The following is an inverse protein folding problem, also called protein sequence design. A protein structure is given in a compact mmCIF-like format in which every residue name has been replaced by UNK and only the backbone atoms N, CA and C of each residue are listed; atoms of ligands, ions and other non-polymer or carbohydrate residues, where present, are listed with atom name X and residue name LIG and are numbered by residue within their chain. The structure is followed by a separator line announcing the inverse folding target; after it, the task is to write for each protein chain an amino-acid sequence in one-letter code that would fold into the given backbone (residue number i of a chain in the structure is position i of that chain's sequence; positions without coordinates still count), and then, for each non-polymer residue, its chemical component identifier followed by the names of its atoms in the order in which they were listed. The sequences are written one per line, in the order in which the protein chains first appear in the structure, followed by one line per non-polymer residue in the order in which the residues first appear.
data_IF_168729259105
#
_entry.id   IF_168729259105
#
_cell.length_a   1.000
_cell.length_b   1.000
_cell.length_c   1.000
_cell.angle_alpha   90.00
_cell.angle_beta   90.00
_cell.angle_gamma   90.00
#
_symmetry.space_group_name_H-M   'P 1'
#
loop_
_entity.id
_entity.type
_entity.pdbx_description
1 polymer ?
#
# COMPACT_ATOMS: atom_id res chain seq x y z
N UNK A 1 40.80 -1.55 12.04
CA UNK A 1 40.88 -1.27 13.11
C UNK A 1 41.22 0.26 12.95
N UNK A 2 42.06 0.49 11.98
CA UNK A 2 42.39 2.26 11.43
C UNK A 2 41.27 3.15 11.51
N UNK A 3 40.41 2.65 10.94
CA UNK A 3 39.41 3.43 11.21
C UNK A 3 38.48 4.17 12.30
N UNK A 4 39.30 3.32 13.62
CA UNK A 4 38.41 3.59 14.60
C UNK A 4 39.68 4.59 15.24
N UNK A 5 40.94 4.55 14.54
CA UNK A 5 42.13 5.72 14.98
C UNK A 5 41.61 6.96 14.88
N UNK A 6 41.55 7.75 16.04
CA UNK A 6 41.05 8.90 16.00
C UNK A 6 39.36 9.59 16.82
N UNK A 7 38.89 8.03 16.51
CA UNK A 7 37.40 8.68 17.57
C UNK A 7 37.25 7.81 18.86
N UNK A 8 37.18 9.42 19.47
CA UNK A 8 37.29 9.15 20.82
C UNK A 8 35.70 8.25 21.37
N UNK A 9 35.93 7.74 22.57
CA UNK A 9 34.66 7.32 23.01
C UNK A 9 33.44 8.38 23.03
N UNK A 10 33.89 9.24 23.03
CA UNK A 10 32.87 10.35 23.48
C UNK A 10 32.25 10.08 21.95
N UNK A 11 32.63 10.39 21.11
CA UNK A 11 32.29 10.15 19.42
C UNK A 11 31.68 9.11 19.20
N UNK A 12 32.30 7.79 19.39
CA UNK A 12 31.45 6.43 19.38
C UNK A 12 29.88 6.55 20.20
N UNK A 13 29.94 7.14 21.38
CA UNK A 13 29.15 7.15 21.95
C UNK A 13 28.07 7.71 21.08
N UNK A 14 28.27 9.74 20.88
CA UNK A 14 27.27 9.74 19.73
C UNK A 14 26.87 9.16 18.82
N UNK A 15 27.47 8.53 17.95
CA UNK A 15 27.56 7.36 16.73
C UNK A 15 26.12 6.37 17.13
N UNK A 16 26.44 5.74 18.49
CA UNK A 16 25.41 4.75 18.92
C UNK A 16 24.31 5.47 18.72
N UNK A 17 24.21 6.61 19.76
CA UNK A 17 23.07 7.04 20.04
C UNK A 17 22.51 7.79 19.07
N UNK A 18 22.64 8.45 17.74
CA UNK A 18 22.16 8.90 16.82
C UNK A 18 21.98 7.76 15.75
N UNK A 19 21.90 6.23 16.19
CA UNK A 19 21.73 5.17 15.30
C UNK A 19 21.22 4.96 16.26
N UNK A 20 20.57 4.83 17.33
CA UNK A 20 19.40 4.75 18.35
C UNK A 20 18.17 5.36 17.65
N UNK A 21 18.48 6.53 17.61
CA UNK A 21 17.66 7.44 17.68
C UNK A 21 16.66 7.01 16.14
N UNK A 22 17.60 6.71 14.94
CA UNK A 22 17.42 6.86 13.94
C UNK A 22 16.61 5.53 14.12
N UNK A 23 16.98 4.13 14.19
CA UNK A 23 16.01 3.21 14.39
C UNK A 23 14.67 3.01 14.93
N UNK A 24 14.81 4.33 16.26
CA UNK A 24 13.70 4.34 17.11
C UNK A 24 12.77 5.23 16.18
N UNK A 25 12.68 5.92 15.04
CA UNK A 25 12.19 6.42 14.06
C UNK A 25 11.46 5.69 13.59
N UNK A 26 12.64 5.18 12.62
CA UNK A 26 11.90 4.26 11.83
C UNK A 26 10.89 2.83 12.66
N UNK A 27 11.36 2.52 13.31
CA UNK A 27 9.89 1.76 14.29
C UNK A 27 8.57 2.69 14.28
N UNK A 28 8.65 4.12 14.81
CA UNK A 28 7.59 4.79 14.74
C UNK A 28 6.81 4.88 13.35
N UNK A 29 7.71 5.29 12.83
CA UNK A 29 7.10 5.32 11.58
C UNK A 29 6.46 4.02 11.02
N UNK A 30 7.21 2.82 11.09
CA UNK A 30 6.55 1.36 10.79
C UNK A 30 5.54 1.36 11.32
N UNK A 31 5.25 1.80 12.99
CA UNK A 31 4.25 1.39 13.38
C UNK A 31 2.74 2.53 13.04
N UNK A 32 3.19 3.44 12.62
CA UNK A 32 1.92 4.25 12.32
C UNK A 32 1.68 4.13 11.02
N UNK A 33 2.39 3.41 9.89
CA UNK A 33 2.29 2.66 9.06
C UNK A 33 1.25 1.80 9.22
N UNK A 34 1.58 0.79 9.87
CA UNK A 34 0.71 -0.33 10.10
C UNK A 34 -0.83 0.38 10.60
N UNK A 35 -0.80 0.79 11.22
CA UNK A 35 -2.36 1.47 12.29
C UNK A 35 -2.88 2.03 10.66
N UNK A 36 -2.51 3.30 10.00
CA UNK A 36 -3.30 3.74 8.93
C UNK A 36 -3.61 2.53 8.09
N UNK A 37 -2.91 1.82 7.54
CA UNK A 37 -3.54 0.44 7.07
C UNK A 37 -4.61 -0.30 7.41
N UNK A 38 -4.63 -0.73 8.72
CA UNK A 38 -5.26 -1.33 9.36
C UNK A 38 -6.92 -0.84 8.71
N UNK A 39 -6.97 0.26 8.48
CA UNK A 39 -8.25 0.96 8.44
C UNK A 39 -8.28 1.94 6.81
N UNK A 40 -7.15 1.27 6.16
CA UNK A 40 -7.61 1.70 4.83
C UNK A 40 -8.42 1.59 4.28
N UNK A 41 -8.79 2.32 2.98
CA UNK A 41 -9.92 1.88 2.23
C UNK A 41 -9.57 2.95 0.61
N UNK A 42 -9.64 1.92 0.02
CA UNK A 42 -10.24 2.87 -1.40
C UNK A 42 -11.44 1.92 -2.53
N UNK A 43 -11.49 3.04 -3.45
CA UNK A 43 -12.89 2.29 -3.86
C UNK A 43 -12.15 2.60 -5.24
N UNK A 44 -13.22 1.72 -5.92
CA UNK A 44 -12.79 1.92 -7.45
C UNK A 44 -14.34 1.62 -8.59
N UNK A 45 -14.25 1.95 -9.40
CA UNK A 45 -15.57 1.81 -10.56
C UNK A 45 -15.09 1.16 -12.06
N UNK A 46 -15.89 1.18 -12.26
CA UNK A 46 -16.07 0.39 -14.15
C UNK A 46 -16.10 1.57 -14.80
N UNK A 47 -16.10 1.28 -15.93
CA UNK A 47 -15.73 2.42 -16.90
C UNK A 47 -17.12 3.31 -16.99
N UNK A 48 -18.48 2.83 -16.68
CA UNK A 48 -19.35 3.40 -17.20
C UNK A 48 -19.51 4.37 -15.40
N UNK A 49 -19.14 4.02 -14.40
CA UNK A 49 -19.47 4.36 -12.54
C UNK A 49 -20.89 3.14 -12.49
N UNK A 50 -21.16 2.32 -13.02
CA UNK A 50 -22.46 1.67 -12.93
C UNK A 50 -22.23 0.83 -11.32
N UNK A 51 -20.68 0.16 -11.79
CA UNK A 51 -20.33 -0.41 -10.51
C UNK A 51 -19.07 -0.29 -9.90
N UNK A 52 -19.65 -0.39 -8.55
CA UNK A 52 -18.05 0.38 -7.15
C UNK A 52 -17.98 -0.65 -6.44
N UNK A 53 -16.41 -0.97 -6.09
CA UNK A 53 -15.98 -1.55 -4.99
C UNK A 53 -15.35 -0.82 -4.22
N UNK A 54 -15.52 -1.65 -2.81
CA UNK A 54 -14.34 -0.90 -1.68
C UNK A 54 -13.56 -2.04 -1.68
N UNK A 55 -12.17 -1.56 -1.02
CA UNK A 55 -11.21 -3.06 -0.39
C UNK A 55 -10.79 -2.33 0.49
N UNK A 56 -10.00 -3.30 1.45
CA UNK A 56 -8.88 -2.46 2.48
C UNK A 56 -7.52 -2.84 1.50
N UNK A 57 -6.38 -2.91 2.52
CA UNK A 57 -5.15 -2.83 2.48
C UNK A 57 -4.73 -4.47 1.81
N UNK A 58 -5.23 -5.42 2.04
CA UNK A 58 -5.17 -6.53 1.68
C UNK A 58 -5.47 -6.96 0.35
N UNK A 59 -6.52 -6.18 0.29
CA UNK A 59 -7.40 -6.11 -1.48
C UNK A 59 -8.26 -7.04 -1.14
N UNK A 60 -8.94 -7.28 0.46
CA UNK A 60 -10.34 -7.86 0.24
C UNK A 60 -11.10 -6.82 -0.15
N UNK A 61 -12.53 -7.37 -0.88
CA UNK A 61 -13.53 -7.25 -0.95
C UNK A 61 -14.32 -6.56 0.14
N UNK A 62 -14.46 -5.30 1.01
CA UNK A 62 -15.22 -4.84 1.93
C UNK A 62 -16.51 -4.20 1.12
N UNK A 63 -17.33 -3.46 -0.01
CA UNK A 63 -18.48 -3.52 -0.42
C UNK A 63 -18.35 -3.35 -1.46
N UNK A 64 -19.30 -4.07 -2.09
CA UNK A 64 -19.70 -3.75 -3.69
C UNK A 64 -21.15 -3.06 -3.88
N UNK A 65 -21.09 -2.15 -4.85
CA UNK A 65 -22.25 -1.29 -5.31
C UNK A 65 -22.92 -1.83 -6.58
N UNK A 66 -23.71 -1.75 -6.88
CA UNK A 66 -24.50 -2.24 -8.05
C UNK A 66 -25.50 -1.45 -8.26
N UNK A 67 -25.51 -0.31 -9.90
CA UNK A 67 -26.52 0.60 -9.93
C UNK A 67 -27.77 -0.60 -11.07
N UNK A 68 -28.69 0.15 -11.03
CA UNK A 68 -29.42 -1.01 -11.74
C UNK A 68 -29.44 -0.57 -13.39
N UNK A 69 -28.58 0.36 -13.48
CA UNK A 69 -28.31 0.46 -14.86
C UNK A 69 -27.41 -0.51 -15.60
N UNK A 70 -26.53 -1.13 -14.64
CA UNK A 70 -25.70 -2.60 -14.65
C UNK A 70 -26.68 -3.72 -15.37
N UNK A 71 -27.39 -3.66 -14.47
CA UNK A 71 -28.02 -5.26 -14.91
C UNK A 71 -29.34 -5.39 -16.51
N UNK A 72 -29.00 -4.06 -16.91
CA UNK A 72 -29.41 -3.94 -18.32
C UNK A 72 -28.86 -4.45 -19.13
N UNK A 73 -27.24 -5.18 -19.39
CA UNK A 73 -26.93 -5.90 -19.70
C UNK A 73 -26.90 -7.14 -19.68
N UNK A 74 -25.92 -7.79 -20.02
CA UNK A 74 -25.72 -9.50 -19.85
C UNK A 74 -24.98 -9.97 -18.76
N UNK A 75 -25.16 -10.90 -18.26
CA UNK A 75 -24.13 -11.26 -16.75
C UNK A 75 -22.48 -10.94 -17.46
N UNK A 76 -21.89 -11.34 -18.13
CA UNK A 76 -21.15 -11.39 -18.85
C UNK A 76 -20.43 -9.82 -18.67
N UNK A 77 -21.21 -9.12 -19.42
CA UNK A 77 -21.17 -7.44 -19.07
C UNK A 77 -20.57 -6.85 -17.25
N UNK A 78 -21.58 -7.58 -16.86
CA UNK A 78 -21.91 -7.21 -15.37
C UNK A 78 -20.63 -7.91 -14.87
N UNK A 79 -20.11 -9.28 -15.31
CA UNK A 79 -18.79 -9.66 -14.60
C UNK A 79 -17.95 -8.92 -14.74
N UNK A 80 -17.52 -8.85 -15.85
CA UNK A 80 -16.51 -7.97 -16.49
C UNK A 80 -16.47 -6.37 -16.11
N UNK A 81 -17.61 -5.79 -15.43
CA UNK A 81 -17.97 -4.10 -15.08
C UNK A 81 -16.87 -4.52 -13.35
N UNK A 82 -17.31 -5.80 -12.70
CA UNK A 82 -17.27 -5.83 -11.69
C UNK A 82 -15.68 -6.02 -11.28
N UNK A 83 -14.72 -6.52 -12.42
CA UNK A 83 -13.56 -7.19 -12.37
C UNK A 83 -12.75 -5.73 -12.80
N UNK A 84 -13.29 -5.10 -13.39
CA UNK A 84 -12.61 -3.83 -13.99
C UNK A 84 -12.76 -2.80 -12.46
N UNK A 85 -14.00 -2.61 -11.97
CA UNK A 85 -14.16 -2.12 -10.63
C UNK A 85 -13.21 -2.35 -9.50
N UNK A 86 -12.98 -3.95 -9.53
CA UNK A 86 -11.64 -4.73 -8.55
C UNK A 86 -10.29 -4.07 -9.04
N UNK A 87 -9.83 -3.53 -9.76
CA UNK A 87 -8.77 -3.94 -10.29
C UNK A 87 -8.50 -2.01 -10.28
N UNK A 88 -9.26 -1.37 -10.94
CA UNK A 88 -9.41 0.19 -10.59
C UNK A 88 -9.15 0.20 -8.97
N UNK A 89 -10.02 -0.53 -7.71
CA UNK A 89 -9.37 -0.70 -6.40
C UNK A 89 -7.93 -0.68 -6.05
N UNK A 90 -7.74 -1.74 -6.27
CA UNK A 90 -6.57 -2.41 -6.11
C UNK A 90 -5.52 -1.61 -6.73
N UNK A 91 -5.36 -0.49 -7.78
CA UNK A 91 -4.52 0.32 -8.50
C UNK A 91 -5.04 1.85 -7.37
N UNK A 92 -6.02 2.08 -7.25
CA UNK A 92 -6.21 3.19 -5.97
C UNK A 92 -5.25 2.88 -4.76
N UNK A 93 -5.05 1.66 -4.15
CA UNK A 93 -4.72 1.15 -2.80
C UNK A 93 -3.53 1.17 -2.89
N UNK A 94 -2.55 0.67 -4.22
CA UNK A 94 -1.79 0.76 -4.00
C UNK A 94 -1.00 1.96 -4.12
N UNK A 95 -1.49 3.30 -4.86
CA UNK A 95 -0.49 4.02 -4.87
C UNK A 95 -1.34 4.82 -3.13
N UNK A 96 -2.40 4.65 -2.64
CA UNK A 96 -2.37 4.91 -1.50
C UNK A 96 -1.16 4.82 -0.51
N UNK A 97 -0.90 3.52 -0.59
CA UNK A 97 0.10 2.60 0.06
C UNK A 97 1.37 3.35 -0.29
N UNK A 98 1.56 3.14 -1.28
CA UNK A 98 2.80 4.29 -1.86
C UNK A 98 3.15 5.51 -1.48
N UNK A 99 2.33 6.13 -1.20
CA UNK A 99 2.52 7.34 -0.88
C UNK A 99 2.65 7.40 0.60
N UNK A 100 1.79 6.73 1.39
CA UNK A 100 1.87 6.75 2.59
C UNK A 100 3.42 6.05 2.90
N UNK A 101 4.18 5.35 2.47
CA UNK A 101 4.96 4.84 2.76
C UNK A 101 6.39 5.77 2.11
N UNK A 102 6.05 6.76 1.34
CA UNK A 102 7.04 7.41 1.08
C UNK A 102 7.15 9.01 1.49
N UNK A 103 5.88 9.22 2.47
CA UNK A 103 5.80 10.16 3.26
C UNK A 103 6.56 9.72 4.77
N UNK A 104 7.02 8.28 4.72
CA UNK A 104 7.86 8.00 6.15
C UNK A 104 8.80 7.45 5.93
N UNK A 105 9.27 7.07 4.91
CA UNK A 105 10.58 6.53 5.36
C UNK A 105 11.21 6.78 3.41
N UNK A 106 10.80 7.82 2.73
CA UNK A 106 11.33 8.37 1.69
C UNK A 106 11.33 7.37 0.29
N UNK A 107 11.85 7.68 -0.90
CA UNK A 107 11.36 7.23 -2.56
C UNK A 107 11.58 5.42 -2.30
N UNK A 108 12.33 5.18 -1.70
CA UNK A 108 13.34 3.81 -1.70
C UNK A 108 12.65 3.02 -1.20
N UNK A 109 11.36 3.59 0.48
CA UNK A 109 10.77 2.43 1.31
C UNK A 109 11.95 2.27 2.18
N UNK A 110 13.05 2.55 2.35
CA UNK A 110 13.90 2.28 3.46
C UNK A 110 13.42 0.21 3.29
N UNK A 111 13.54 -0.23 4.48
CA UNK A 111 13.58 -1.44 4.76
C UNK A 111 12.49 -1.97 4.11
N UNK A 112 11.45 -1.48 4.32
CA UNK A 112 9.84 -1.61 3.87
C UNK A 112 9.64 -2.15 2.67
N UNK A 113 10.71 -1.80 1.52
CA UNK A 113 10.90 -2.35 0.10
C UNK A 113 10.64 -3.05 -0.47
N UNK A 114 10.94 -4.22 0.41
CA UNK A 114 10.39 -5.71 -0.13
C UNK A 114 8.91 -5.49 0.30
N UNK A 115 8.12 -5.59 0.97
CA UNK A 115 7.12 -5.41 1.44
C UNK A 115 6.17 -4.83 0.83
N UNK A 116 6.92 -3.40 0.45
CA UNK A 116 6.29 -2.99 -0.86
C UNK A 116 5.94 -3.41 -2.01
N UNK A 117 6.96 -4.05 -2.23
CA UNK A 117 6.74 -4.49 -3.69
C UNK A 117 6.08 -5.48 -3.54
N UNK A 118 5.47 -6.37 -2.35
CA UNK A 118 4.82 -7.67 -2.03
C UNK A 118 3.05 -7.11 -2.10
N UNK A 119 2.83 -6.07 -1.64
CA UNK A 119 1.92 -5.14 -1.64
C UNK A 119 1.18 -4.74 -2.80
N UNK A 120 2.28 -4.15 -3.51
CA UNK A 120 1.94 -3.68 -4.98
C UNK A 120 1.88 -4.91 -5.37
N UNK A 121 2.57 -5.63 -5.71
CA UNK A 121 2.19 -6.86 -6.93
C UNK A 121 0.92 -7.84 -6.37
N UNK A 122 0.64 -7.58 -5.08
CA UNK A 122 -0.69 -8.16 -5.21
C UNK A 122 -2.20 -7.27 -5.34
N UNK A 123 -1.95 -6.13 -4.84
CA UNK A 123 -3.15 -5.13 -5.40
C UNK A 123 -3.70 -4.78 -6.63
N UNK A 124 -1.93 -5.00 -7.13
CA UNK A 124 -1.96 -4.45 -9.09
C UNK A 124 -2.56 -5.83 -9.56
N UNK A 125 -2.80 -7.07 -8.81
CA UNK A 125 -2.73 -8.11 -9.23
C UNK A 125 -4.57 -8.35 -9.79
N UNK A 126 -5.00 -7.64 -8.76
CA UNK A 126 -7.16 -7.78 -8.59
C UNK A 126 -7.54 -7.32 -9.81
N UNK A 127 -8.20 -8.19 -10.07
CA UNK A 127 -9.56 -8.45 -11.30
C UNK A 127 -8.50 -8.81 -12.43
N UNK A 128 -7.11 -8.95 -12.74
CA UNK A 128 -6.34 -9.44 -13.50
C UNK A 128 -6.45 -10.92 -13.58
N UNK A 129 -6.28 -11.59 -15.13
CA UNK A 129 -5.98 -13.02 -14.97
C UNK A 129 -6.95 -13.90 -14.11
N UNK A 130 -7.90 -13.58 -14.13
CA UNK A 130 -8.99 -14.57 -13.33
C UNK A 130 -9.57 -15.33 -14.37
N UNK A 131 -9.61 -15.37 -15.85
CA UNK A 131 -9.93 -15.50 -16.18
C UNK A 131 -10.11 -16.85 -16.87
#
# INVERSE_FOLDING_TARGET
MVETMGSTPEEVRQTIRAQMEAAEKRAQNARELVEILKTARTRGVDAQGDVEVEIDSDGRLVKLSIDDDALQGSARELEDSIMEAYADAGRNMRDYVCMQTTQRFGEDGGSLGGYLETISSNLGSLGAGQR
#
